data_IF_740613321302
#
_entry.id   IF_740613321302
#
_cell.length_a   1.000
_cell.length_b   1.000
_cell.length_c   1.000
_cell.angle_alpha   90.00
_cell.angle_beta   90.00
_cell.angle_gamma   90.00
#
_symmetry.space_group_name_H-M   'P 1'
#
loop_
_entity.id
_entity.type
_entity.pdbx_description
1 polymer ?
#
# COMPACT_ATOMS: atom_id res chain seq x y z
N UNK A 1 28.78 3.02 18.17
CA UNK A 1 29.11 2.44 16.70
C UNK A 1 28.68 2.40 15.73
N UNK A 2 27.33 2.43 15.88
CA UNK A 2 26.02 2.20 14.62
C UNK A 2 25.85 3.50 14.61
N UNK A 3 25.49 4.89 15.44
CA UNK A 3 25.51 5.95 15.25
C UNK A 3 26.55 6.80 14.35
N UNK A 4 27.87 6.26 14.25
CA UNK A 4 28.90 7.39 13.32
C UNK A 4 28.35 6.97 11.64
N UNK A 5 27.78 5.27 11.58
CA UNK A 5 27.37 5.10 10.60
C UNK A 5 26.14 5.75 9.92
N UNK A 6 25.55 6.71 10.50
CA UNK A 6 24.19 7.24 9.95
C UNK A 6 24.52 8.13 9.69
N UNK A 7 25.86 9.19 9.80
CA UNK A 7 26.05 10.64 9.73
C UNK A 7 26.12 11.04 8.39
N UNK A 8 27.01 10.31 7.52
CA UNK A 8 26.60 10.56 5.84
C UNK A 8 25.66 10.59 5.25
N UNK A 9 24.56 9.93 5.59
CA UNK A 9 23.15 9.70 5.14
C UNK A 9 22.51 11.44 5.49
N UNK A 10 22.97 11.77 7.17
CA UNK A 10 22.44 12.31 7.38
C UNK A 10 23.14 13.92 7.07
N UNK A 11 24.04 13.74 6.63
CA UNK A 11 25.09 14.99 6.08
C UNK A 11 24.41 15.53 4.70
N UNK A 12 24.24 14.02 3.90
CA UNK A 12 23.93 14.35 2.73
C UNK A 12 22.48 15.01 2.54
N UNK A 13 21.65 14.07 3.15
CA UNK A 13 20.05 14.85 3.08
C UNK A 13 19.64 16.40 4.17
N UNK A 14 21.08 16.93 4.43
CA UNK A 14 21.06 18.36 5.34
C UNK A 14 21.32 19.35 3.83
N UNK A 15 22.58 19.00 3.40
CA UNK A 15 22.80 19.87 1.75
C UNK A 15 21.70 20.70 0.91
N UNK A 16 20.76 20.05 0.71
CA UNK A 16 19.45 21.36 0.32
C UNK A 16 19.03 22.09 0.89
N UNK A 17 19.16 21.82 2.30
CA UNK A 17 18.44 22.59 3.57
C UNK A 17 19.43 23.81 3.66
N UNK A 18 20.71 23.84 3.54
CA UNK A 18 21.60 24.77 3.75
C UNK A 18 22.02 25.74 2.46
N UNK A 19 21.59 24.87 1.30
CA UNK A 19 21.62 25.54 0.06
C UNK A 19 20.61 26.33 -0.07
N UNK A 20 19.35 26.01 0.35
CA UNK A 20 17.68 26.37 0.01
C UNK A 20 17.91 27.70 0.74
N UNK A 21 18.60 28.04 2.18
CA UNK A 21 18.94 28.93 3.02
C UNK A 21 20.10 30.24 2.24
N UNK A 22 20.86 29.82 1.73
CA UNK A 22 21.70 30.73 1.02
C UNK A 22 21.55 31.24 -0.51
N UNK A 23 19.96 30.64 -0.64
CA UNK A 23 19.31 31.01 -2.14
C UNK A 23 18.30 32.12 -1.30
N UNK A 24 17.73 31.28 -0.64
CA UNK A 24 17.04 32.45 0.38
C UNK A 24 18.07 34.18 0.71
N UNK A 25 18.75 33.90 1.55
CA UNK A 25 19.59 35.09 1.62
C UNK A 25 20.47 35.80 0.40
N UNK A 26 20.47 35.74 -0.60
CA UNK A 26 21.19 35.73 -1.76
C UNK A 26 20.36 36.92 -2.75
N UNK A 27 20.37 37.97 -3.51
CA UNK A 27 20.09 38.87 -3.89
C UNK A 27 19.63 38.04 -5.35
N UNK A 28 17.97 37.91 -5.83
CA UNK A 28 17.64 37.05 -6.86
C UNK A 28 18.03 38.07 -8.24
N UNK A 29 18.52 39.27 -8.50
CA UNK A 29 18.83 39.37 -9.81
C UNK A 29 20.44 39.54 -9.56
N UNK A 30 20.98 38.87 -8.94
CA UNK A 30 22.77 38.83 -8.65
C UNK A 30 22.96 37.70 -9.32
N UNK A 31 24.27 36.98 -10.30
CA UNK A 31 25.16 36.09 -10.98
C UNK A 31 24.85 34.70 -9.99
N UNK A 32 25.18 35.13 -8.11
CA UNK A 32 25.32 34.32 -7.61
C UNK A 32 24.38 33.57 -7.07
N UNK A 33 23.59 34.40 -7.38
CA UNK A 33 21.44 33.47 -6.78
C UNK A 33 21.38 32.46 -8.03
N UNK A 34 21.83 32.84 -9.40
CA UNK A 34 21.62 31.59 -10.15
C UNK A 34 22.73 30.52 -10.06
N UNK A 35 23.94 31.17 -9.96
CA UNK A 35 24.89 29.78 -9.65
C UNK A 35 24.26 29.22 -8.03
N UNK A 36 23.53 29.79 -7.22
CA UNK A 36 23.16 29.01 -6.18
C UNK A 36 21.78 28.10 -6.39
N UNK A 37 21.40 28.67 -7.27
CA UNK A 37 19.68 28.31 -7.66
C UNK A 37 20.34 26.59 -8.57
N UNK A 38 21.23 26.86 -9.49
CA UNK A 38 22.10 25.22 -9.88
C UNK A 38 22.79 24.79 -8.80
N UNK A 39 23.30 24.45 -7.98
CA UNK A 39 23.89 24.47 -6.75
C UNK A 39 22.60 23.19 -6.29
N UNK A 40 21.41 24.44 -5.78
CA UNK A 40 20.57 23.28 -4.79
C UNK A 40 19.98 22.15 -5.68
N UNK A 41 19.65 22.37 -7.31
CA UNK A 41 19.49 21.62 -7.36
C UNK A 41 20.21 20.12 -7.93
N UNK A 42 21.27 20.68 -8.38
CA UNK A 42 22.52 19.45 -8.20
C UNK A 42 21.95 18.73 -7.03
N UNK A 43 22.36 19.17 -5.78
CA UNK A 43 22.55 18.91 -4.26
C UNK A 43 20.96 17.84 -4.48
N UNK A 44 20.03 18.81 -4.49
CA UNK A 44 19.10 17.78 -4.71
C UNK A 44 18.77 16.70 -5.13
N UNK A 45 19.22 16.56 -6.48
CA UNK A 45 18.93 15.31 -7.41
C UNK A 45 20.13 14.32 -7.03
N UNK A 46 21.12 15.11 -5.86
CA UNK A 46 22.09 13.92 -5.29
C UNK A 46 21.47 12.94 -4.46
N UNK A 47 20.94 13.78 -3.25
CA UNK A 47 19.86 13.08 -2.35
C UNK A 47 18.59 13.04 -2.66
N UNK A 48 18.44 12.78 -3.69
CA UNK A 48 17.31 11.65 -4.73
C UNK A 48 17.55 10.57 -4.71
N UNK A 49 19.00 10.29 -5.39
CA UNK A 49 19.79 9.17 -6.10
C UNK A 49 20.17 8.00 -4.93
N UNK A 50 20.59 9.26 -3.46
CA UNK A 50 20.91 8.31 -2.48
C UNK A 50 19.79 7.56 -1.81
N UNK A 51 18.87 8.63 -2.25
CA UNK A 51 17.59 8.10 -1.76
C UNK A 51 16.61 6.61 -2.31
N UNK A 52 16.82 7.10 -3.82
CA UNK A 52 16.43 5.56 -4.43
C UNK A 52 17.20 4.44 -3.98
N UNK A 53 18.80 4.61 -4.09
CA UNK A 53 19.69 3.76 -3.85
C UNK A 53 19.30 3.03 -2.93
N UNK A 54 19.12 3.21 -1.65
CA UNK A 54 19.07 2.77 -0.23
C UNK A 54 17.22 1.98 -0.33
N UNK A 55 16.79 2.73 -1.01
CA UNK A 55 14.98 2.19 -1.04
C UNK A 55 15.54 0.62 -2.21
N UNK A 56 16.12 0.79 -3.03
CA UNK A 56 16.29 -0.47 -3.74
C UNK A 56 17.17 -1.34 -3.27
N UNK A 57 18.04 -0.54 -2.05
CA UNK A 57 18.75 -1.75 -1.25
C UNK A 57 17.95 -2.90 -0.44
N UNK A 58 17.22 -1.78 0.42
CA UNK A 58 16.00 -2.27 1.48
C UNK A 58 14.97 -3.26 0.91
N UNK A 59 14.13 -3.01 -0.46
CA UNK A 59 13.53 -3.74 -1.56
C UNK A 59 14.37 -5.09 -1.66
N UNK A 60 15.23 -5.07 -2.10
CA UNK A 60 16.21 -6.33 -2.53
C UNK A 60 16.79 -7.04 -1.52
N UNK A 61 16.65 -6.65 -0.56
CA UNK A 61 16.96 -7.35 1.35
C UNK A 61 15.45 -8.16 1.77
N UNK A 62 14.52 -7.38 1.53
CA UNK A 62 13.43 -7.92 1.54
C UNK A 62 12.75 -8.75 0.61
N UNK A 63 13.21 -8.86 -0.63
CA UNK A 63 12.87 -9.91 -1.83
C UNK A 63 13.85 -11.28 -1.31
N UNK A 64 14.97 -11.03 -0.90
CA UNK A 64 16.18 -12.56 -0.37
C UNK A 64 15.63 -12.97 0.59
N UNK A 65 14.75 -12.02 1.90
CA UNK A 65 14.74 -12.56 2.70
C UNK A 65 13.16 -13.46 2.72
N UNK A 66 12.30 -12.64 1.96
CA UNK A 66 10.95 -13.83 1.76
C UNK A 66 11.27 -15.00 0.87
N UNK A 67 12.17 -14.81 -0.03
CA UNK A 67 12.66 -15.90 -0.80
C UNK A 67 13.19 -16.90 -0.13
N UNK A 68 13.83 -16.73 0.88
CA UNK A 68 14.35 -18.08 2.18
C UNK A 68 12.96 -18.22 2.91
N UNK A 69 12.29 -18.00 2.62
CA UNK A 69 11.06 -18.34 3.54
C UNK A 69 9.87 -19.17 2.78
N UNK A 70 10.21 -19.03 1.64
CA UNK A 70 8.95 -19.64 0.52
C UNK A 70 9.46 -21.09 -0.26
N UNK A 71 8.76 -21.96 0.06
CA UNK A 71 9.35 -23.56 -0.49
C UNK A 71 8.23 -23.83 -1.18
N UNK A 72 8.97 -23.87 -3.24
CA UNK A 72 8.16 -24.34 -4.09
C UNK A 72 7.93 -25.43 -4.24
N UNK A 73 7.11 -26.06 -4.32
CA UNK A 73 6.14 -27.46 -4.75
C UNK A 73 6.09 -27.39 -5.93
N UNK A 74 5.81 -26.36 -6.16
CA UNK A 74 5.07 -26.36 -7.83
C UNK A 74 6.46 -25.67 -8.58
N UNK A 75 6.11 -25.45 -9.63
CA UNK A 75 7.19 -24.35 -10.67
C UNK A 75 7.55 -23.55 -9.91
N UNK A 76 9.11 -23.27 -9.30
CA UNK A 76 10.01 -22.31 -8.91
C UNK A 76 9.79 -21.20 -9.42
N UNK A 77 9.83 -20.21 -8.76
CA UNK A 77 9.38 -18.72 -9.54
C UNK A 77 10.70 -17.63 -9.14
N UNK A 78 11.36 -17.45 -10.05
CA UNK A 78 12.16 -16.47 -9.61
C UNK A 78 12.25 -14.85 -9.01
N UNK A 79 11.69 -15.14 -7.14
CA UNK A 79 11.41 -13.88 -7.00
C UNK A 79 12.47 -13.22 -6.53
N UNK A 80 14.00 -13.27 -6.89
CA UNK A 80 14.88 -11.95 -6.69
C UNK A 80 14.93 -11.19 -7.67
N UNK A 81 14.57 -9.86 -7.50
CA UNK A 81 14.23 -9.35 -8.93
C UNK A 81 14.67 -7.66 -8.86
N UNK A 82 15.34 -6.80 -9.19
CA UNK A 82 15.82 -5.71 -8.74
C UNK A 82 15.01 -4.33 -9.28
N UNK A 83 13.54 -5.12 -9.81
CA UNK A 83 12.40 -3.82 -10.25
C UNK A 83 11.63 -4.56 -9.15
N UNK A 84 11.19 -5.47 -8.37
CA UNK A 84 10.50 -6.10 -7.48
C UNK A 84 10.60 -5.33 -5.83
N UNK A 85 8.92 -5.67 -5.52
CA UNK A 85 9.33 -5.24 -4.38
C UNK A 85 7.53 -5.44 -3.54
N UNK A 86 7.83 -5.77 -2.43
CA UNK A 86 6.04 -6.18 -1.62
C UNK A 86 5.11 -5.34 -1.28
N UNK A 87 4.30 -5.44 -2.39
CA UNK A 87 3.09 -4.18 -2.24
C UNK A 87 2.03 -4.29 -0.68
N UNK A 88 1.86 -5.68 -0.33
CA UNK A 88 1.19 -6.23 0.38
C UNK A 88 1.49 -7.78 1.17
N UNK A 89 1.03 -8.40 2.50
CA UNK A 89 1.60 -9.60 2.75
C UNK A 89 0.46 -9.60 4.13
N UNK A 90 -0.21 -10.97 4.10
CA UNK A 90 -0.96 -11.47 5.37
C UNK A 90 -1.85 -12.51 4.91
N UNK A 91 -2.22 -12.80 6.22
CA UNK A 91 -3.23 -14.24 6.56
C UNK A 91 -4.54 -13.43 6.09
N UNK A 92 -5.16 -14.89 5.17
CA UNK A 92 -6.88 -14.57 4.73
C UNK A 92 -6.89 -15.96 5.04
N UNK A 93 -8.49 -15.83 4.99
CA UNK A 93 -9.46 -17.42 4.95
C UNK A 93 -9.89 -17.30 3.85
N UNK A 94 -9.54 -18.54 2.89
CA UNK A 94 -10.10 -18.66 1.85
C UNK A 94 -11.32 -19.89 2.36
N UNK A 95 -12.61 -19.96 1.39
CA UNK A 95 -13.45 -20.31 1.57
C UNK A 95 -13.66 -21.48 0.27
N UNK A 96 -13.75 -22.83 0.42
CA UNK A 96 -13.16 -23.24 -0.23
C UNK A 96 -14.50 -24.41 -0.77
N UNK A 97 -15.52 -24.75 -2.09
CA UNK A 97 -16.54 -25.08 -2.18
C UNK A 97 -16.10 -26.76 -2.65
N UNK A 98 -16.65 -27.97 -1.36
CA UNK A 98 -16.64 -28.95 -1.35
C UNK A 98 -17.80 -29.66 -2.21
N UNK A 99 -17.33 -30.47 -3.36
CA UNK A 99 -18.77 -30.90 -4.38
C UNK A 99 -19.05 -32.43 -3.74
N UNK A 100 -19.00 -32.58 -2.33
CA UNK A 100 -19.30 -33.95 -1.91
C UNK A 100 -20.81 -34.60 -2.64
N UNK A 101 -20.80 -35.61 -3.14
CA UNK A 101 -21.77 -36.37 -3.55
C UNK A 101 -23.24 -36.37 -2.70
N UNK A 102 -23.11 -35.94 -1.67
CA UNK A 102 -24.47 -35.27 -0.69
C UNK A 102 -24.87 -34.28 0.12
N UNK A 103 -23.68 -33.25 0.42
CA UNK A 103 -23.87 -31.86 0.67
C UNK A 103 -23.13 -31.08 -0.11
N UNK A 104 -23.22 -29.94 -0.45
CA UNK A 104 -22.33 -28.48 -0.72
C UNK A 104 -21.71 -27.92 1.01
N UNK A 105 -20.25 -28.51 1.15
CA UNK A 105 -19.66 -28.49 2.16
C UNK A 105 -18.92 -26.63 1.93
N UNK A 106 -18.60 -25.59 2.59
CA UNK A 106 -17.70 -24.91 1.94
C UNK A 106 -16.78 -24.93 3.74
N UNK A 107 -15.56 -25.64 3.33
CA UNK A 107 -14.27 -25.45 3.98
C UNK A 107 -13.55 -24.38 4.28
N UNK A 108 -13.25 -23.92 5.36
CA UNK A 108 -12.49 -22.41 5.83
C UNK A 108 -10.73 -23.25 5.68
N UNK A 109 -10.03 -22.40 4.98
CA UNK A 109 -8.43 -22.77 4.79
C UNK A 109 -8.15 -21.49 4.47
N UNK A 110 -6.87 -21.69 6.26
CA UNK A 110 -5.75 -20.24 6.40
C UNK A 110 -5.16 -20.31 4.93
N UNK A 111 -4.98 -19.07 4.59
CA UNK A 111 -3.66 -18.78 3.30
C UNK A 111 -3.16 -17.68 3.62
N UNK A 112 -1.69 -17.27 3.52
CA UNK A 112 -0.64 -16.67 3.25
C UNK A 112 -0.66 -15.80 1.92
N UNK A 113 -0.91 -14.34 1.71
CA UNK A 113 -0.62 -14.14 0.38
C UNK A 113 0.73 -12.87 0.69
N UNK A 114 1.58 -13.35 -0.59
CA UNK A 114 2.56 -12.50 -0.81
C UNK A 114 2.52 -11.60 -1.49
N UNK A 115 1.90 -10.37 -2.10
CA UNK A 115 1.82 -9.41 -3.33
C UNK A 115 2.88 -8.86 -3.60
N UNK A 116 3.39 -8.68 -4.83
CA UNK A 116 4.54 -7.53 -5.40
C UNK A 116 3.97 -7.22 -6.76
N UNK A 117 4.60 -5.57 -6.70
CA UNK A 117 4.31 -5.15 -7.74
C UNK A 117 4.22 -5.64 -9.11
N UNK A 118 4.06 -7.26 -9.52
CA UNK A 118 4.18 -7.73 -10.67
C UNK A 118 3.26 -9.11 -10.45
N UNK A 119 3.60 -9.65 -9.25
CA UNK A 119 3.51 -11.04 -9.03
C UNK A 119 2.45 -10.99 -7.55
N UNK A 120 1.38 -11.84 -7.26
CA UNK A 120 1.12 -12.55 -6.19
C UNK A 120 1.38 -14.10 -6.21
N UNK A 121 2.14 -14.23 -4.85
CA UNK A 121 2.24 -15.61 -4.37
C UNK A 121 1.05 -16.12 -3.32
N UNK A 122 0.95 -16.93 -3.74
CA UNK A 122 -0.32 -17.81 -2.20
C UNK A 122 0.59 -18.91 -1.58
N UNK A 123 0.16 -18.74 -0.91
CA UNK A 123 0.35 -19.60 0.33
C UNK A 123 0.27 -20.68 1.60
N UNK A 124 0.16 -21.58 2.07
CA UNK A 124 -0.04 -22.35 3.47
C UNK A 124 1.05 -22.43 4.40
N UNK A 125 1.04 -21.86 5.22
CA UNK A 125 1.95 -21.27 6.47
C UNK A 125 2.36 -22.79 6.78
N UNK A 126 3.52 -23.10 6.86
CA UNK A 126 4.07 -24.44 7.56
C UNK A 126 4.50 -24.46 8.69
N UNK A 127 5.83 -22.60 9.23
CA UNK A 127 5.79 -22.56 10.28
C UNK A 127 5.63 -21.23 10.42
N UNK A 128 6.38 -20.35 11.68
CA UNK A 128 6.28 -18.95 12.03
C UNK A 128 6.62 -17.83 10.78
N UNK A 129 8.19 -18.66 10.27
CA UNK A 129 8.81 -18.37 8.84
C UNK A 129 8.81 -18.69 8.00
N UNK A 130 8.27 -19.72 7.61
CA UNK A 130 8.31 -20.92 6.34
C UNK A 130 6.83 -21.16 5.90
N UNK A 131 6.79 -20.78 4.61
CA UNK A 131 5.35 -21.33 3.47
C UNK A 131 5.82 -22.09 2.43
N UNK A 132 4.60 -22.88 2.33
CA UNK A 132 4.54 -23.56 0.96
C UNK A 132 3.66 -22.98 -0.04
N UNK A 133 4.38 -22.82 -1.00
CA UNK A 133 3.91 -21.81 -2.27
C UNK A 133 2.76 -23.33 -2.90
N UNK A 134 1.70 -22.51 -3.03
CA UNK A 134 0.76 -23.29 -3.01
C UNK A 134 0.11 -22.93 -4.71
N UNK A 135 0.29 -21.72 -5.04
CA UNK A 135 -0.32 -20.91 -6.48
C UNK A 135 0.37 -19.60 -6.49
N UNK A 136 0.33 -18.85 -7.56
CA UNK A 136 0.96 -17.61 -7.78
C UNK A 136 0.55 -16.98 -9.73
N UNK A 137 0.46 -15.91 -9.01
CA UNK A 137 -0.27 -15.34 -11.06
C UNK A 137 0.01 -13.67 -10.87
N UNK A 138 0.07 -13.16 -12.23
CA UNK A 138 1.16 -11.93 -12.56
C UNK A 138 -0.14 -11.03 -12.18
N UNK A 139 0.11 -9.92 -11.67
CA UNK A 139 -0.86 -9.05 -11.73
C UNK A 139 -1.94 -8.43 -12.81
N UNK A 140 -1.63 -8.63 -13.42
CA UNK A 140 -2.22 -8.06 -14.78
C UNK A 140 -3.36 -9.70 -15.26
N UNK A 141 -3.12 -10.40 -14.70
CA UNK A 141 -4.46 -11.68 -14.60
C UNK A 141 -5.19 -11.36 -13.60
N UNK A 142 -5.06 -10.78 -12.56
CA UNK A 142 -5.93 -10.76 -11.18
C UNK A 142 -6.90 -9.80 -11.66
N UNK A 143 -8.04 -10.19 -11.30
CA UNK A 143 -8.99 -9.18 -11.03
C UNK A 143 -10.35 -9.69 -9.95
N UNK A 144 -10.44 -8.40 -9.17
CA UNK A 144 -11.35 -8.27 -7.37
C UNK A 144 -12.67 -8.05 -8.09
N UNK A 145 -13.85 -8.56 -7.56
CA UNK A 145 -15.10 -8.54 -7.62
C UNK A 145 -15.98 -8.14 -5.98
N UNK A 146 -16.41 -6.84 -5.66
CA UNK A 146 -16.48 -7.06 -4.34
C UNK A 146 -17.94 -7.01 -4.31
N UNK A 147 -17.91 -7.82 -3.40
CA UNK A 147 -19.78 -8.34 -3.33
C UNK A 147 -20.28 -7.18 -2.14
N UNK A 148 -21.05 -6.17 -3.17
CA UNK A 148 -21.87 -5.17 -1.99
C UNK A 148 -23.03 -5.96 -2.16
N UNK A 149 -23.08 -6.80 -0.93
CA UNK A 149 -24.17 -6.89 -0.14
C UNK A 149 -24.28 -7.04 1.18
N UNK A 150 -24.34 -5.84 1.83
CA UNK A 150 -24.93 -5.98 3.03
C UNK A 150 -26.38 -7.08 2.99
N UNK A 151 -25.96 -8.57 3.13
CA UNK A 151 -26.58 -9.87 3.81
C UNK A 151 -27.33 -10.47 2.25
N UNK A 152 -27.19 -11.86 2.51
CA UNK A 152 -28.10 -12.19 1.26
C UNK A 152 -29.50 -12.40 2.01
N UNK A 153 -30.23 -11.72 1.35
CA UNK A 153 -31.79 -12.22 1.55
C UNK A 153 -32.10 -13.43 0.85
N UNK A 154 -31.97 -14.78 2.19
CA UNK A 154 -32.45 -15.74 0.89
C UNK A 154 -33.68 -15.82 0.86
N UNK A 155 -33.95 -16.33 -0.22
CA UNK A 155 -35.42 -16.84 -0.89
C UNK A 155 -35.98 -17.49 -0.14
N UNK A 156 -36.44 -17.58 1.20
CA UNK A 156 -37.48 -18.26 1.79
C UNK A 156 -38.44 -17.73 3.03
N UNK A 157 -39.41 -16.94 2.27
CA UNK A 157 -40.57 -16.73 3.43
C UNK A 157 -40.81 -18.02 3.72
N UNK A 158 -41.19 -18.24 5.78
CA UNK A 158 -41.81 -18.86 5.97
C UNK A 158 -41.34 -19.35 7.44
N UNK A 159 -41.99 -19.07 8.52
CA UNK A 159 -41.94 -20.21 9.60
C UNK A 159 -40.67 -20.22 10.87
N UNK A 160 -41.09 -19.56 12.03
CA UNK A 160 -40.61 -19.84 13.48
C UNK A 160 -39.27 -19.64 13.63
N UNK A 161 -38.26 -18.70 15.38
CA UNK A 161 -37.34 -18.15 15.66
C UNK A 161 -36.71 -19.45 16.38
N UNK A 162 -35.98 -20.49 15.81
CA UNK A 162 -35.10 -20.95 16.51
C UNK A 162 -33.95 -20.35 16.37
N UNK A 163 -33.60 -20.22 17.89
CA UNK A 163 -32.02 -20.00 18.38
C UNK A 163 -31.04 -20.42 18.08
N UNK A 164 -30.01 -19.61 17.12
CA UNK A 164 -28.94 -20.08 16.49
C UNK A 164 -28.39 -18.81 16.78
N UNK A 165 -27.66 -18.75 18.72
CA UNK A 165 -26.37 -18.68 19.20
C UNK A 165 -25.69 -19.52 18.31
N UNK A 166 -24.81 -19.05 17.63
CA UNK A 166 -23.48 -19.03 17.16
C UNK A 166 -22.63 -17.93 16.54
N UNK A 167 -21.79 -16.83 17.25
CA UNK A 167 -20.97 -16.18 16.88
C UNK A 167 -20.81 -16.12 15.71
N UNK A 168 -20.65 -15.99 14.77
CA UNK A 168 -20.12 -15.76 13.35
C UNK A 168 -19.11 -14.49 13.20
N UNK A 169 -18.37 -14.49 13.90
CA UNK A 169 -17.21 -13.12 13.54
C UNK A 169 -17.45 -12.69 11.99
N UNK A 170 -17.93 -11.60 11.67
CA UNK A 170 -18.07 -11.39 10.46
C UNK A 170 -16.84 -11.30 9.65
N UNK A 171 -17.22 -11.79 8.70
CA UNK A 171 -15.86 -12.44 8.17
C UNK A 171 -16.11 -11.29 6.37
N UNK A 172 -15.39 -10.03 6.37
CA UNK A 172 -15.19 -9.28 5.03
C UNK A 172 -14.56 -9.90 3.68
N UNK A 173 -15.49 -9.74 3.53
CA UNK A 173 -15.55 -10.95 2.02
C UNK A 173 -15.39 -10.26 0.75
N UNK A 174 -14.66 -10.61 -0.13
CA UNK A 174 -13.98 -10.17 -1.35
C UNK A 174 -14.03 -11.20 -2.31
N UNK A 175 -13.73 -11.35 -3.57
CA UNK A 175 -13.70 -12.63 -4.69
C UNK A 175 -12.39 -12.49 -5.17
N UNK A 176 -11.66 -13.04 -5.57
CA UNK A 176 -10.40 -12.70 -6.35
C UNK A 176 -10.43 -13.78 -7.60
N UNK A 177 -10.74 -13.32 -8.64
CA UNK A 177 -10.55 -13.77 -9.98
C UNK A 177 -8.93 -13.89 -10.68
N UNK A 178 -8.41 -15.40 -10.24
CA UNK A 178 -6.85 -15.39 -11.36
C UNK A 178 -7.34 -16.05 -12.94
N UNK A 179 -7.65 -15.24 -13.99
CA UNK A 179 -7.79 -15.08 -14.79
C UNK A 179 -6.38 -16.48 -15.71
N UNK A 180 -5.16 -16.50 -15.16
CA UNK A 180 -4.02 -17.59 -15.75
C UNK A 180 -3.20 -17.43 -14.21
N UNK A 181 -3.39 -18.70 -13.89
CA UNK A 181 -2.21 -19.06 -12.64
C UNK A 181 -0.77 -19.65 -13.53
N UNK A 182 -0.11 -19.96 -12.55
CA UNK A 182 1.25 -20.80 -13.07
C UNK A 182 1.30 -21.94 -13.80
N UNK A 183 -0.20 -22.62 -13.88
CA UNK A 183 -0.13 -23.71 -14.34
C UNK A 183 -1.40 -23.44 -15.93
N UNK A 184 -2.05 -22.45 -16.09
CA UNK A 184 -2.08 -21.24 -16.71
C UNK A 184 -3.99 -21.96 -16.89
N UNK A 185 -4.42 -21.90 -15.88
CA UNK A 185 -5.50 -22.09 -15.27
C UNK A 185 -6.22 -21.00 -14.79
N UNK A 186 -7.90 -20.91 -14.73
CA UNK A 186 -8.60 -19.99 -14.29
C UNK A 186 -8.86 -20.43 -13.00
N UNK A 187 -8.46 -19.86 -11.56
CA UNK A 187 -9.11 -19.67 -10.45
C UNK A 187 -9.78 -18.69 -9.77
N UNK A 188 -11.00 -19.29 -9.16
CA UNK A 188 -11.97 -17.67 -8.18
C UNK A 188 -11.43 -18.45 -6.71
N UNK A 189 -10.90 -17.75 -5.72
CA UNK A 189 -11.45 -17.67 -4.57
C UNK A 189 -11.97 -16.62 -3.84
N UNK A 190 -13.19 -17.27 -2.77
CA UNK A 190 -13.62 -16.35 -2.12
C UNK A 190 -12.84 -16.25 -1.05
N UNK A 191 -12.39 -14.68 -0.85
CA UNK A 191 -11.44 -14.60 0.89
C UNK A 191 -12.33 -13.82 1.62
N UNK A 192 -12.15 -14.13 2.90
CA UNK A 192 -12.05 -13.30 3.83
C UNK A 192 -11.08 -12.82 4.82
N UNK A 193 -11.57 -11.43 4.97
CA UNK A 193 -10.64 -10.58 6.26
C UNK A 193 -11.42 -10.57 7.82
N UNK A 194 -10.08 -9.94 8.69
CA UNK A 194 -11.09 -9.83 10.14
C UNK A 194 -11.61 -8.55 10.29
N UNK A 195 -10.64 -8.01 9.13
CA UNK A 195 -11.79 -6.10 9.35
C UNK A 195 -12.06 -5.64 8.02
N UNK A 196 -12.85 -5.12 8.37
CA UNK A 196 -13.41 -4.22 7.18
C UNK A 196 -12.01 -3.22 6.44
N UNK A 197 -11.05 -2.46 6.85
CA UNK A 197 -9.81 -1.86 6.47
C UNK A 197 -8.91 -2.61 5.90
N UNK A 198 -8.96 -3.92 6.74
CA UNK A 198 -7.90 -4.94 5.69
C UNK A 198 -8.41 -5.55 4.44
N UNK A 199 -9.90 -5.35 4.35
CA UNK A 199 -10.84 -6.08 3.24
C UNK A 199 -10.50 -4.73 1.85
N UNK A 200 -10.48 -3.40 2.44
CA UNK A 200 -10.59 -2.54 1.35
C UNK A 200 -8.96 -2.56 1.29
N UNK A 201 -7.90 -2.66 2.15
CA UNK A 201 -6.63 -2.73 1.41
C UNK A 201 -6.26 -3.86 0.93
N UNK A 202 -6.56 -5.00 0.62
CA UNK A 202 -6.28 -6.15 -0.41
C UNK A 202 -7.02 -5.96 -1.43
N UNK A 203 -8.17 -5.11 -1.20
CA UNK A 203 -8.86 -5.28 -3.14
C UNK A 203 -8.30 -3.85 -3.64
N UNK A 204 -7.52 -2.87 -2.20
CA UNK A 204 -7.05 -1.50 -3.20
C UNK A 204 -5.78 -2.08 -3.68
N UNK A 205 -4.58 -3.30 -3.21
CA UNK A 205 -3.43 -3.63 -3.30
C UNK A 205 -3.53 -4.59 -4.89
N UNK A 206 -5.00 -5.44 -4.89
CA UNK A 206 -4.91 -6.36 -5.72
C UNK A 206 -5.47 -5.44 -7.15
N UNK A 207 -6.67 -4.63 -6.71
CA UNK A 207 -7.50 -4.03 -7.52
C UNK A 207 -6.59 -3.21 -8.57
N UNK A 208 -5.30 -2.31 -8.01
CA UNK A 208 -4.42 -1.74 -9.36
C UNK A 208 -4.41 -1.90 -10.36
N UNK A 209 -5.92 -1.52 -11.14
CA UNK A 209 -6.10 -1.54 -12.37
C UNK A 209 -5.73 -0.28 -12.85
N UNK A 210 -4.85 -0.09 -13.94
CA UNK A 210 -4.61 1.33 -14.46
C UNK A 210 -5.67 2.01 -15.02
N UNK A 211 -6.90 1.74 -14.65
CA UNK A 211 -8.27 2.71 -15.20
C UNK A 211 -8.88 3.02 -13.61
N UNK A 212 -8.09 3.87 -12.67
CA UNK A 212 -8.91 4.37 -11.58
C UNK A 212 -8.98 5.57 -12.25
N UNK A 213 -10.53 6.01 -12.55
CA UNK A 213 -11.07 7.34 -12.40
C UNK A 213 -10.10 8.40 -12.13
N UNK A 214 -9.74 9.58 -12.71
CA UNK A 214 -9.47 10.69 -12.81
C UNK A 214 -10.63 11.09 -11.65
N UNK A 215 -9.50 11.36 -10.34
CA UNK A 215 -10.41 11.89 -8.75
C UNK A 215 -9.66 13.24 -9.06
N UNK A 216 -10.52 13.64 -8.95
CA UNK A 216 -10.36 15.92 -8.99
C UNK A 216 -9.24 15.66 -7.58
N UNK A 217 -7.95 15.71 -6.75
CA UNK A 217 -7.57 16.27 -6.35
C UNK A 217 -7.98 17.72 -5.36
N UNK A 218 -8.84 18.67 -5.99
CA UNK A 218 -9.23 19.40 -5.28
C UNK A 218 -10.59 19.63 -4.65
N UNK A 219 -11.01 18.50 -4.71
CA UNK A 219 -11.90 18.11 -4.14
C UNK A 219 -11.75 16.69 -2.68
N UNK A 220 -10.81 16.09 -2.95
CA UNK A 220 -10.25 15.44 -1.61
C UNK A 220 -10.07 16.48 -0.68
N UNK A 221 -10.79 15.46 0.83
CA UNK A 221 -10.49 15.71 2.24
C UNK A 221 -9.07 15.92 2.51
N UNK A 222 -8.33 16.80 3.13
CA UNK A 222 -7.12 17.30 3.42
C UNK A 222 -7.33 16.99 4.81
N UNK A 223 -6.01 15.99 5.29
CA UNK A 223 -6.03 15.98 6.98
C UNK A 223 -4.33 16.76 6.59
N UNK A 224 -4.41 16.70 8.06
CA UNK A 224 -2.92 16.90 8.79
C UNK A 224 -2.49 16.27 10.09
N UNK A 225 -1.08 15.66 9.50
CA UNK A 225 -0.94 14.86 11.02
C UNK A 225 -0.37 15.56 12.01
N UNK A 226 -0.92 14.90 13.20
CA UNK A 226 -0.77 15.89 14.72
C UNK A 226 0.04 15.08 15.19
N UNK A 227 0.15 13.25 15.23
CA UNK A 227 0.77 12.17 15.85
C UNK A 227 2.09 11.60 14.86
N UNK A 228 3.24 11.28 15.06
CA UNK A 228 4.06 10.79 14.05
C UNK A 228 3.72 8.84 14.12
N UNK A 229 3.17 8.68 12.54
CA UNK A 229 2.96 7.51 12.41
C UNK A 229 4.07 6.90 11.94
N UNK A 230 4.24 5.47 12.03
CA UNK A 230 5.06 4.67 11.30
C UNK A 230 4.42 3.74 11.09
N UNK A 231 4.84 3.29 9.69
CA UNK A 231 4.52 2.40 8.58
C UNK A 231 4.73 1.32 9.41
N UNK A 232 4.32 -0.16 9.70
CA UNK A 232 3.96 -1.26 10.15
C UNK A 232 3.98 -2.62 9.02
N UNK A 233 3.03 -2.40 7.43
CA UNK A 233 3.30 -2.80 6.90
C UNK A 233 3.90 -1.88 5.28
N UNK A 234 3.90 -2.62 4.36
CA UNK A 234 4.33 -1.96 3.14
C UNK A 234 3.03 -1.31 2.06
N UNK A 235 2.06 -1.04 2.70
CA UNK A 235 1.11 -1.02 2.24
C UNK A 235 0.65 0.60 3.11
N UNK A 236 1.28 0.79 4.63
CA UNK A 236 1.03 1.94 5.35
C UNK A 236 2.28 3.08 4.55
N UNK A 237 1.50 4.26 5.24
CA UNK A 237 2.06 5.57 4.76
C UNK A 237 2.72 6.11 6.40
N UNK A 238 3.87 5.73 6.27
CA UNK A 238 4.75 7.08 7.46
C UNK A 238 4.84 8.35 7.46
N UNK A 239 4.30 8.87 8.35
CA UNK A 239 3.83 10.34 8.43
C UNK A 239 4.43 10.78 9.95
N UNK A 240 4.68 12.14 9.22
CA UNK A 240 5.23 13.16 10.57
C UNK A 240 4.06 14.14 10.62
N UNK A 241 4.40 14.62 11.89
CA UNK A 241 3.75 15.99 12.28
C UNK A 241 3.70 17.06 11.47
N UNK A 242 3.03 17.48 10.85
CA UNK A 242 2.35 18.98 10.41
C UNK A 242 2.43 18.05 8.68
N UNK A 243 2.81 17.00 8.56
CA UNK A 243 2.52 16.21 7.02
C UNK A 243 0.69 16.66 6.68
N UNK A 244 0.80 17.09 5.63
CA UNK A 244 -0.44 17.00 4.85
C UNK A 244 -0.85 16.22 4.14
N UNK A 245 -1.59 15.25 3.91
CA UNK A 245 -2.44 14.26 3.11
C UNK A 245 -4.20 14.33 2.32
N UNK A 246 -4.30 13.84 1.13
CA UNK A 246 -5.17 14.05 0.51
C UNK A 246 -5.76 12.53 0.72
N UNK A 247 -7.02 12.51 1.36
CA UNK A 247 -7.69 11.27 1.70
C UNK A 247 -8.61 11.33 0.47
N UNK A 248 -8.05 10.04 0.17
CA UNK A 248 -8.84 9.24 -1.48
C UNK A 248 -10.05 8.56 -0.58
N UNK A 249 -9.95 7.54 0.45
CA UNK A 249 -10.91 6.36 1.27
C UNK A 249 -11.12 6.71 2.45
N UNK A 250 -11.94 6.28 3.28
CA UNK A 250 -12.33 6.41 4.52
C UNK A 250 -12.94 5.57 5.32
N UNK A 251 -12.30 4.30 5.87
CA UNK A 251 -12.93 3.09 6.45
C UNK A 251 -13.78 3.55 7.48
N UNK A 252 -14.59 2.78 7.86
CA UNK A 252 -15.43 2.97 8.61
C UNK A 252 -14.56 2.24 10.29
N UNK A 253 -13.37 1.95 10.19
CA UNK A 253 -13.28 1.47 11.46
C UNK A 253 -12.01 2.01 11.85
N UNK A 254 -11.80 3.34 11.18
CA UNK A 254 -10.73 4.28 11.60
C UNK A 254 -9.57 4.56 10.43
N UNK A 255 -9.66 3.61 9.23
CA UNK A 255 -8.49 3.66 8.77
C UNK A 255 -8.74 4.19 7.40
N UNK A 256 -7.37 5.47 6.78
CA UNK A 256 -7.88 6.27 5.71
C UNK A 256 -6.51 5.98 4.61
N UNK A 257 -7.06 5.78 3.53
CA UNK A 257 -6.22 5.59 2.28
C UNK A 257 -5.82 7.42 2.00
N UNK A 258 -4.80 7.60 1.44
CA UNK A 258 -4.03 9.09 1.17
C UNK A 258 -3.02 9.17 0.44
N UNK A 259 -2.92 9.95 0.11
CA UNK A 259 -1.48 10.58 -0.89
C UNK A 259 -1.23 11.84 0.22
N UNK A 260 0.33 11.72 0.70
CA UNK A 260 0.87 12.93 1.17
C UNK A 260 1.52 13.65 0.16
N UNK A 261 1.20 15.09 0.28
CA UNK A 261 1.63 16.26 -0.41
C UNK A 261 2.84 16.61 -0.73
N UNK A 262 3.87 15.70 0.01
CA UNK A 262 5.14 16.10 -0.12
C UNK A 262 5.84 15.64 -1.34
N UNK A 263 5.54 14.37 -1.46
CA UNK A 263 6.40 13.60 -2.13
C UNK A 263 5.51 12.77 -3.29
N UNK A 264 3.97 12.72 -3.07
CA UNK A 264 3.11 12.32 -3.94
C UNK A 264 2.85 10.71 -3.31
N UNK A 265 3.69 10.19 -2.38
CA UNK A 265 3.30 8.78 -1.45
C UNK A 265 2.26 8.78 -1.29
N UNK A 266 1.98 7.15 -2.11
CA UNK A 266 0.32 6.83 -1.49
C UNK A 266 0.48 5.71 -0.55
N UNK A 267 -0.75 5.66 0.64
CA UNK A 267 -0.50 4.29 1.31
C UNK A 267 -1.78 4.47 2.57
N UNK A 268 -1.79 3.84 3.33
CA UNK A 268 -3.21 3.49 3.96
C UNK A 268 -2.33 4.04 5.74
N UNK A 269 -3.12 4.48 6.77
CA UNK A 269 -2.51 5.18 7.85
C UNK A 269 -4.05 5.27 9.06
N UNK A 270 -4.01 5.44 10.44
CA UNK A 270 -5.02 5.08 10.84
C UNK A 270 -5.09 6.54 11.31
N UNK A 271 -6.59 7.31 11.05
CA UNK A 271 -6.88 8.64 11.39
C UNK A 271 -6.95 9.19 12.74
N UNK A 272 -6.62 8.11 13.66
CA UNK A 272 -6.48 8.81 15.16
C UNK A 272 -4.89 9.56 15.05
N UNK A 273 -3.98 9.19 14.01
CA UNK A 273 -2.93 10.38 13.82
C UNK A 273 -3.33 11.72 13.14
N UNK A 274 -4.69 12.26 12.49
CA UNK A 274 -4.66 12.64 11.91
C UNK A 274 -6.17 13.99 12.16
N UNK A 275 -5.88 15.20 11.83
CA UNK A 275 -6.68 16.32 11.99
C UNK A 275 -7.31 16.55 10.91
N UNK A 276 -8.45 16.77 10.18
CA UNK A 276 -9.31 16.97 9.07
C UNK A 276 -9.22 18.70 9.33
N UNK A 277 -8.72 19.17 7.91
CA UNK A 277 -8.48 20.51 7.57
C UNK A 277 -9.71 21.28 7.00
N UNK A 278 -10.23 22.09 7.82
CA UNK A 278 -11.52 22.53 7.27
C UNK A 278 -11.67 24.42 7.34
N UNK A 279 -10.19 24.86 6.86
CA UNK A 279 -10.31 26.08 6.42
C UNK A 279 -10.18 26.39 4.67
N UNK A 280 -10.74 26.78 4.11
CA UNK A 280 -10.41 26.98 2.84
C UNK A 280 -9.53 27.36 2.19
N UNK A 281 -8.29 28.64 3.03
CA UNK A 281 -7.86 29.55 2.45
C UNK A 281 -6.36 28.32 2.76
N UNK A 282 -6.39 27.55 3.91
CA UNK A 282 -5.19 26.80 4.41
C UNK A 282 -4.97 25.75 3.37
N UNK A 283 -6.86 24.69 2.95
CA UNK A 283 -6.86 23.91 1.61
C UNK A 283 -6.02 24.06 0.47
N UNK A 284 -6.49 25.93 -0.40
CA UNK A 284 -6.21 26.03 -1.43
C UNK A 284 -4.19 26.31 -1.32
N UNK A 285 -3.84 26.69 -0.11
CA UNK A 285 -2.27 27.18 0.08
C UNK A 285 -1.41 25.69 -0.17
N UNK A 286 -1.90 24.86 0.75
CA UNK A 286 -1.91 23.92 0.44
C UNK A 286 -1.69 22.96 -0.77
N UNK A 287 -2.54 23.14 -1.97
CA UNK A 287 -3.00 22.82 -3.01
C UNK A 287 -1.69 23.51 -3.88
N UNK A 288 -1.78 24.81 -4.40
CA UNK A 288 -0.64 25.30 -4.73
C UNK A 288 1.19 24.86 -3.89
N UNK A 289 1.25 24.65 -3.07
CA UNK A 289 1.96 24.20 -2.90
C UNK A 289 2.66 22.81 -2.81
N UNK A 290 1.78 21.85 -3.51
CA UNK A 290 2.03 20.34 -3.90
C UNK A 290 2.32 20.59 -5.40
N UNK A 291 1.60 21.35 -6.44
CA UNK A 291 1.58 21.50 -7.58
C UNK A 291 3.33 22.25 -7.49
N UNK A 292 3.47 22.86 -6.48
CA UNK A 292 5.27 23.76 -6.81
C UNK A 292 6.15 22.18 -6.45
N UNK A 293 5.91 21.62 -5.49
CA UNK A 293 6.85 20.28 -4.82
C UNK A 293 7.03 19.55 -6.10
N UNK A 294 5.47 18.60 -6.77
CA UNK A 294 5.42 17.79 -8.01
C UNK A 294 6.23 18.44 -8.91
N UNK A 295 5.72 19.62 -9.40
CA UNK A 295 6.39 20.51 -10.39
C UNK A 295 8.23 20.32 -10.22
N UNK A 296 8.38 20.09 -9.14
CA UNK A 296 10.40 20.17 -8.94
C UNK A 296 10.64 18.51 -8.90
N UNK A 297 9.59 17.64 -8.70
CA UNK A 297 9.75 16.47 -8.90
C UNK A 297 9.93 15.64 -10.77
N UNK A 298 8.71 16.46 -11.47
CA UNK A 298 8.97 16.10 -12.80
C UNK A 298 9.65 16.62 -13.72
N UNK A 299 10.14 17.89 -13.54
CA UNK A 299 11.48 18.58 -14.34
C UNK A 299 12.66 18.01 -14.35
N UNK A 300 12.74 16.84 -14.87
CA UNK A 300 13.90 15.95 -15.24
C UNK A 300 13.57 15.59 -16.71
#
# INVERSE_FOLDING_TARGET
MISFLILPMQRVTRLPLLMDTICQKTPKESARYEACKRALKEVSKLVRLCNEGARKMERMEMMVTINSQLEFKIKPFPLVSSSRWLLKRGELTAYVEDNGIFSKRTTKQQVYFFLFNDVLIITKKKSEESYNVIDYSLLDHLAVEQYDNEEPSSPLKNSTPILYSRQTSASHLFTLNIRCNYATEEVEMLLGTETLSDRARWITALGQSKDKPYTDRMTLTQVEIIRTYTAKQPDELSLQVADVVLVYQKINDGWYEGERLRDGQRGWFLVECAKEITCRATIEKNMERMGRLLALETNV
#
